data_IF_076921277170
#
_entry.id   IF_076921277170
#
_cell.length_a   1.000
_cell.length_b   1.000
_cell.length_c   1.000
_cell.angle_alpha   90.00
_cell.angle_beta   90.00
_cell.angle_gamma   90.00
#
_symmetry.space_group_name_H-M   'P 1'
#
loop_
_entity.id
_entity.type
_entity.pdbx_description
1 polymer ?
#
# COMPACT_ATOMS: atom_id res chain seq x y z
N UNK A 1 -3.99 -30.26 -26.04
CA UNK A 1 -3.20 -29.24 -25.30
C UNK A 1 -3.55 -29.14 -24.03
N UNK A 2 -3.22 -29.19 -22.74
CA UNK A 2 -3.53 -28.22 -21.97
C UNK A 2 -2.56 -27.13 -21.57
N UNK A 3 -3.90 -25.74 -21.64
CA UNK A 3 -3.43 -24.43 -21.56
C UNK A 3 -3.79 -23.97 -19.92
N UNK A 4 -3.43 -22.99 -19.67
CA UNK A 4 -3.63 -22.37 -18.59
C UNK A 4 -3.20 -20.39 -18.80
N UNK A 5 -4.08 -19.89 -18.72
CA UNK A 5 -4.08 -18.45 -19.09
C UNK A 5 -3.74 -17.43 -17.33
N UNK A 6 -3.25 -16.94 -17.28
CA UNK A 6 -3.33 -15.14 -16.38
C UNK A 6 -3.39 -14.45 -16.84
N UNK A 7 -4.66 -13.97 -16.11
CA UNK A 7 -4.69 -12.45 -16.48
C UNK A 7 -5.00 -11.18 -15.69
N UNK A 8 -3.97 -10.25 -16.22
CA UNK A 8 -3.06 -9.40 -15.27
C UNK A 8 -3.66 -7.59 -15.38
N UNK A 9 -4.30 -7.79 -16.87
CA UNK A 9 -4.92 -6.37 -16.85
C UNK A 9 -6.60 -6.35 -15.90
N UNK A 10 -7.02 -5.07 -16.55
CA UNK A 10 -8.59 -5.02 -16.06
C UNK A 10 -9.43 -5.95 -16.73
N UNK A 11 -10.69 -6.27 -15.63
CA UNK A 11 -11.99 -7.12 -16.31
C UNK A 11 -13.36 -6.42 -16.02
N UNK A 12 -13.14 -5.10 -16.06
CA UNK A 12 -14.52 -4.08 -15.51
C UNK A 12 -14.79 -3.35 -16.74
N UNK A 13 -14.46 -3.12 -17.61
CA UNK A 13 -14.72 -2.78 -18.62
C UNK A 13 -15.55 -3.65 -19.71
N UNK A 14 -16.81 -2.91 -20.05
CA UNK A 14 -18.02 -3.69 -20.92
C UNK A 14 -17.24 -4.01 -22.38
N UNK A 15 -16.33 -3.35 -22.78
CA UNK A 15 -15.56 -3.85 -24.10
C UNK A 15 -14.80 -5.02 -24.32
N UNK A 16 -14.50 -5.25 -23.10
CA UNK A 16 -13.81 -6.89 -23.42
C UNK A 16 -14.59 -8.20 -23.18
N UNK A 17 -15.61 -8.07 -22.59
CA UNK A 17 -16.49 -8.96 -21.96
C UNK A 17 -16.58 -9.65 -22.80
N UNK A 18 -17.34 -9.54 -24.30
CA UNK A 18 -17.33 -10.49 -25.87
C UNK A 18 -16.58 -11.00 -25.88
N UNK A 19 -15.00 -10.78 -25.63
CA UNK A 19 -14.37 -11.64 -26.12
C UNK A 19 -14.19 -12.72 -25.38
N UNK A 20 -13.85 -12.50 -23.83
CA UNK A 20 -14.11 -13.46 -22.58
C UNK A 20 -14.95 -14.92 -23.09
N UNK A 21 -16.25 -14.07 -22.96
CA UNK A 21 -17.63 -14.93 -23.56
C UNK A 21 -16.99 -15.98 -24.66
N UNK A 22 -16.45 -15.55 -26.02
CA UNK A 22 -16.36 -15.86 -27.01
C UNK A 22 -15.46 -17.87 -26.42
N UNK A 23 -14.53 -17.36 -25.90
CA UNK A 23 -13.15 -18.14 -24.78
C UNK A 23 -13.36 -18.63 -23.41
N UNK A 24 -14.78 -18.54 -23.24
CA UNK A 24 -15.54 -18.74 -21.89
C UNK A 24 -15.04 -20.39 -20.99
N UNK A 25 -14.86 -21.14 -22.02
CA UNK A 25 -13.65 -22.53 -21.58
C UNK A 25 -12.72 -22.68 -21.42
N UNK A 26 -11.81 -21.64 -21.66
CA UNK A 26 -10.41 -21.31 -21.38
C UNK A 26 -10.48 -21.20 -19.86
N UNK A 27 -8.94 -22.62 -19.32
CA UNK A 27 -8.92 -22.28 -17.96
C UNK A 27 -8.00 -21.21 -17.47
N UNK A 28 -8.84 -20.65 -16.74
CA UNK A 28 -7.97 -19.29 -16.40
C UNK A 28 -7.47 -18.94 -14.71
N UNK A 29 -6.98 -18.29 -14.57
CA UNK A 29 -6.48 -17.77 -13.41
C UNK A 29 -6.06 -16.64 -13.00
N UNK A 30 -6.31 -15.90 -11.95
CA UNK A 30 -6.39 -14.21 -12.05
C UNK A 30 -5.30 -13.88 -10.38
N UNK A 31 -5.04 -12.87 -10.43
CA UNK A 31 -4.08 -12.18 -9.87
C UNK A 31 -4.36 -11.89 -8.32
N UNK A 32 -5.81 -11.38 -8.09
CA UNK A 32 -6.64 -11.96 -6.83
C UNK A 32 -8.66 -12.29 -7.17
N UNK A 33 -9.05 -12.49 -6.13
CA UNK A 33 -10.17 -12.86 -5.80
C UNK A 33 -10.98 -11.73 -6.91
N UNK A 34 -10.54 -10.58 -6.44
CA UNK A 34 -11.30 -9.32 -6.72
C UNK A 34 -11.65 -8.98 -8.33
N UNK A 35 -10.20 -9.66 -9.21
CA UNK A 35 -10.25 -9.38 -10.14
C UNK A 35 -11.43 -10.31 -11.35
N UNK A 36 -11.59 -11.39 -10.47
CA UNK A 36 -13.00 -11.91 -11.06
C UNK A 36 -14.08 -11.32 -11.16
N UNK A 37 -14.16 -10.73 -10.12
CA UNK A 37 -15.80 -10.70 -10.08
C UNK A 37 -16.74 -9.66 -11.12
N UNK A 38 -16.26 -8.84 -12.18
CA UNK A 38 -16.61 -8.51 -13.17
C UNK A 38 -17.02 -10.12 -14.04
N UNK A 39 -16.61 -10.97 -14.30
CA UNK A 39 -16.09 -11.36 -15.19
C UNK A 39 -16.80 -13.38 -14.24
N UNK A 40 -17.43 -13.14 -13.14
CA UNK A 40 -17.67 -14.47 -12.13
C UNK A 40 -17.61 -16.11 -13.09
N UNK A 41 -18.56 -15.87 -14.44
CA UNK A 41 -19.07 -17.15 -14.90
C UNK A 41 -17.97 -17.32 -16.12
N UNK A 42 -16.46 -17.11 -15.89
CA UNK A 42 -15.18 -18.00 -16.67
C UNK A 42 -15.36 -18.49 -15.91
N UNK A 43 -14.22 -19.86 -16.48
CA UNK A 43 -13.39 -21.21 -16.21
C UNK A 43 -12.14 -20.76 -15.19
N UNK A 44 -12.43 -20.19 -14.28
CA UNK A 44 -11.60 -19.82 -13.54
C UNK A 44 -11.39 -20.94 -12.87
N UNK A 45 -9.70 -21.26 -12.85
CA UNK A 45 -9.28 -22.25 -11.81
C UNK A 45 -8.58 -22.05 -10.47
N UNK A 46 -8.58 -20.74 -10.30
CA UNK A 46 -7.97 -20.49 -8.95
C UNK A 46 -7.30 -18.95 -9.23
N UNK A 47 -6.91 -18.20 -7.75
CA UNK A 47 -5.65 -17.08 -7.59
C UNK A 47 -4.48 -17.76 -7.88
N UNK A 48 -3.62 -16.77 -8.39
CA UNK A 48 -2.42 -16.82 -7.50
C UNK A 48 -2.06 -15.26 -7.90
N UNK A 49 -1.90 -15.15 -6.61
CA UNK A 49 -1.21 -13.98 -6.28
C UNK A 49 0.06 -13.68 -6.63
N UNK A 50 0.34 -12.22 -6.98
CA UNK A 50 1.94 -12.17 -6.98
C UNK A 50 2.91 -12.30 -6.09
N UNK A 51 3.68 -12.40 -6.15
CA UNK A 51 4.77 -12.47 -5.24
C UNK A 51 6.28 -12.05 -5.48
N UNK A 52 6.91 -11.46 -4.62
CA UNK A 52 8.71 -11.14 -4.80
C UNK A 52 9.78 -11.90 -4.14
N UNK A 53 10.81 -11.98 -5.39
CA UNK A 53 11.38 -12.65 -5.00
C UNK A 53 12.44 -12.23 -3.73
N UNK A 54 12.84 -13.55 -2.40
CA UNK A 54 13.37 -13.20 -1.56
C UNK A 54 13.75 -12.36 -0.95
N UNK A 55 15.27 -12.13 -1.60
CA UNK A 55 16.26 -10.78 -1.80
C UNK A 55 16.01 -9.72 -2.26
N UNK A 56 15.09 -9.30 -2.46
CA UNK A 56 14.55 -8.47 -3.69
C UNK A 56 14.52 -7.18 -2.90
N UNK A 57 13.67 -6.70 -1.65
CA UNK A 57 13.51 -6.00 -0.77
C UNK A 57 13.98 -6.88 0.59
N UNK A 58 14.65 -5.52 1.35
CA UNK A 58 15.00 -5.40 3.02
C UNK A 58 13.89 -4.54 3.61
N UNK A 59 13.63 -4.94 4.51
CA UNK A 59 13.05 -4.25 5.68
C UNK A 59 14.39 -3.28 6.11
N UNK A 60 13.69 -2.09 6.26
CA UNK A 60 14.17 -0.73 6.91
C UNK A 60 13.77 -0.01 7.95
N UNK A 61 14.14 0.02 9.49
CA UNK A 61 13.49 0.82 10.48
C UNK A 61 13.92 1.98 9.84
N UNK A 62 14.26 2.84 8.97
CA UNK A 62 14.02 4.15 8.68
C UNK A 62 13.38 4.74 8.21
N UNK A 63 12.87 5.48 8.57
CA UNK A 63 12.38 6.97 8.52
C UNK A 63 12.48 8.54 8.28
N UNK A 64 12.24 8.98 7.09
CA UNK A 64 12.87 10.28 6.75
C UNK A 64 11.53 11.56 6.62
N UNK A 65 10.33 10.81 6.97
CA UNK A 65 8.99 11.56 7.49
C UNK A 65 8.23 11.94 5.94
N UNK A 66 8.28 11.17 5.16
CA UNK A 66 7.85 11.43 3.69
C UNK A 66 7.10 10.48 3.51
N UNK A 67 6.01 10.92 2.53
CA UNK A 67 5.08 10.13 2.06
C UNK A 67 5.61 9.76 0.33
N UNK A 68 5.89 8.28 0.25
CA UNK A 68 5.91 8.06 -0.72
C UNK A 68 4.54 7.47 -2.14
N UNK A 69 4.79 8.34 -2.99
CA UNK A 69 4.20 7.98 -4.55
C UNK A 69 5.17 7.08 -5.39
N UNK A 70 4.79 5.99 -6.06
CA UNK A 70 5.76 5.18 -6.79
C UNK A 70 4.72 4.85 -8.12
N UNK A 71 5.02 5.01 -9.42
CA UNK A 71 4.17 4.35 -9.94
C UNK A 71 4.68 4.97 -11.33
N UNK A 72 3.51 5.05 -12.47
CA UNK A 72 3.36 5.76 -13.75
C UNK A 72 2.05 7.42 -13.42
N UNK A 73 2.72 7.85 -13.95
CA UNK A 73 2.21 9.31 -14.07
C UNK A 73 1.17 8.99 -15.17
N UNK A 74 -0.35 8.52 -14.70
CA UNK A 74 -1.47 8.62 -15.43
C UNK A 74 -2.55 8.25 -14.69
N UNK A 75 -3.59 8.81 -14.92
CA UNK A 75 -5.07 9.44 -14.71
C UNK A 75 -5.11 7.68 -13.65
N UNK A 76 -4.65 6.82 -14.06
CA UNK A 76 -5.51 5.33 -13.21
C UNK A 76 -4.61 5.59 -12.08
N UNK A 77 -3.58 5.57 -11.81
CA UNK A 77 -2.33 6.11 -10.71
C UNK A 77 -3.02 7.00 -9.60
N UNK A 78 -4.00 7.77 -9.45
CA UNK A 78 -4.11 9.03 -8.67
C UNK A 78 -2.68 10.00 -8.38
N UNK A 79 -2.25 10.30 -9.38
CA UNK A 79 -1.16 11.11 -8.72
C UNK A 79 -1.25 12.20 -8.29
N UNK A 80 -2.59 13.14 -8.64
CA UNK A 80 -3.23 14.05 -8.11
C UNK A 80 -4.12 14.13 -7.02
N UNK A 81 -4.65 12.85 -6.56
CA UNK A 81 -4.77 12.47 -5.35
C UNK A 81 -4.16 12.47 -4.24
N UNK A 82 -2.69 11.94 -4.74
CA UNK A 82 -1.54 11.35 -3.58
C UNK A 82 -1.03 13.02 -3.15
N UNK A 83 -1.28 13.78 -4.26
CA UNK A 83 -0.75 15.41 -4.04
C UNK A 83 -1.91 15.70 -3.10
N UNK A 84 -3.29 15.70 -3.45
CA UNK A 84 -4.20 16.59 -2.40
C UNK A 84 -3.56 15.52 -1.00
N UNK A 85 -3.91 14.46 -0.61
CA UNK A 85 -3.62 13.49 0.65
C UNK A 85 -2.86 14.29 1.18
N UNK A 86 -1.32 14.46 0.45
CA UNK A 86 -0.26 15.12 1.34
C UNK A 86 -0.32 16.62 1.50
N UNK A 87 -1.08 17.34 0.86
CA UNK A 87 -1.61 18.59 1.56
C UNK A 87 -2.37 18.78 2.07
N UNK A 88 -3.60 18.01 2.27
CA UNK A 88 -3.83 17.83 3.31
C UNK A 88 -3.58 17.64 4.86
N UNK A 89 -2.71 16.52 4.85
CA UNK A 89 -2.02 15.94 5.89
C UNK A 89 -0.85 17.02 6.35
N UNK A 90 -0.32 17.66 4.99
CA UNK A 90 0.73 18.45 6.03
C UNK A 90 2.03 18.34 6.07
N UNK A 91 2.08 16.96 5.16
CA UNK A 91 3.49 16.32 5.24
C UNK A 91 3.97 15.92 3.28
N UNK A 92 5.06 15.87 3.09
CA UNK A 92 6.36 16.01 2.39
C UNK A 92 5.95 14.51 1.70
N UNK A 93 5.89 14.87 0.31
CA UNK A 93 5.46 13.91 -0.40
C UNK A 93 6.26 13.32 -1.72
N UNK A 94 7.17 12.73 -1.56
CA UNK A 94 8.32 12.24 -2.87
C UNK A 94 7.60 11.20 -3.65
N UNK A 95 7.98 11.45 -4.95
CA UNK A 95 7.00 11.33 -6.11
C UNK A 95 8.13 10.65 -7.76
N UNK A 96 8.32 9.05 -7.24
CA UNK A 96 8.67 8.29 -7.97
C UNK A 96 8.16 7.84 -8.78
N UNK A 97 8.15 8.56 -10.38
CA UNK A 97 6.91 7.79 -11.22
C UNK A 97 7.52 8.25 -12.72
N UNK A 98 7.53 7.13 -13.64
CA UNK A 98 7.85 7.48 -15.18
C UNK A 98 6.43 8.27 -15.58
N UNK A 99 6.87 8.90 -17.22
CA UNK A 99 6.05 9.47 -17.54
C UNK A 99 6.10 8.78 -19.25
N UNK A 100 5.22 8.15 -19.41
CA UNK A 100 5.31 7.29 -21.03
C UNK A 100 4.59 8.55 -22.08
N UNK A 101 4.79 8.15 -23.38
CA UNK A 101 4.69 8.89 -24.44
C UNK A 101 3.17 9.57 -24.35
N UNK A 102 2.13 8.28 -24.09
CA UNK A 102 0.80 8.53 -24.11
C UNK A 102 0.28 9.67 -22.72
N UNK A 103 1.03 9.49 -21.61
CA UNK A 103 0.48 10.43 -20.44
C UNK A 103 1.42 12.11 -20.76
N UNK A 104 1.95 12.01 -21.50
CA UNK A 104 2.62 13.54 -21.73
C UNK A 104 2.07 14.34 -21.37
N UNK A 105 0.74 14.65 -22.46
CA UNK A 105 -0.43 15.62 -22.62
C UNK A 105 -1.34 15.81 -20.64
N UNK A 106 -1.59 14.82 -20.04
CA UNK A 106 -1.79 14.92 -18.75
C UNK A 106 -1.29 14.96 -17.69
N UNK A 107 0.33 15.02 -17.67
CA UNK A 107 1.09 15.48 -17.41
C UNK A 107 1.60 16.93 -17.42
N UNK A 108 1.34 17.22 -18.30
CA UNK A 108 1.65 19.14 -18.56
C UNK A 108 0.53 19.69 -18.27
N UNK A 109 -0.90 19.28 -18.24
CA UNK A 109 -2.03 19.99 -17.70
C UNK A 109 -2.47 19.61 -16.94
N UNK A 110 -2.37 18.19 -16.38
CA UNK A 110 -3.28 18.25 -14.73
C UNK A 110 -2.03 18.04 -13.38
N UNK A 111 -0.62 17.26 -13.86
CA UNK A 111 0.22 16.60 -12.56
C UNK A 111 0.94 18.34 -12.64
N UNK A 112 1.65 18.50 -13.79
CA UNK A 112 2.91 19.41 -13.47
C UNK A 112 2.31 20.67 -12.68
N UNK A 113 1.29 21.73 -12.96
CA UNK A 113 1.08 22.52 -11.83
C UNK A 113 0.64 21.99 -10.81
N UNK A 114 0.34 20.88 -10.34
CA UNK A 114 0.21 20.74 -8.93
C UNK A 114 1.55 20.32 -8.08
N UNK A 115 2.84 20.26 -8.83
CA UNK A 115 4.17 19.60 -8.41
C UNK A 115 4.94 21.73 -8.06
N UNK A 116 4.60 22.58 -8.33
CA UNK A 116 4.40 24.04 -7.40
C UNK A 116 4.34 24.41 -5.89
N UNK A 117 4.75 23.57 -5.41
CA UNK A 117 4.49 23.12 -3.90
C UNK A 117 5.12 22.94 -3.09
N UNK A 118 5.79 23.74 -1.71
CA UNK A 118 7.00 23.18 -1.09
C UNK A 118 6.97 21.74 -0.49
N UNK A 119 5.57 21.27 -0.35
CA UNK A 119 5.39 20.18 0.19
C UNK A 119 5.76 19.05 -0.92
N UNK A 120 6.07 18.96 -2.16
CA UNK A 120 5.91 18.22 -3.30
C UNK A 120 7.09 17.81 -3.80
N UNK A 121 7.69 16.71 -4.04
CA UNK A 121 8.55 16.72 -4.62
C UNK A 121 8.87 15.82 -5.55
N UNK A 122 8.85 15.80 -7.15
CA UNK A 122 8.93 14.74 -8.08
C UNK A 122 10.34 14.09 -8.46
N UNK A 123 10.60 12.97 -8.30
CA UNK A 123 12.17 12.59 -8.63
C UNK A 123 12.20 12.13 -9.83
N UNK A 124 11.68 11.85 -10.26
CA UNK A 124 11.42 11.23 -11.93
C UNK A 124 11.59 9.55 -11.82
N UNK A 125 11.99 9.00 -12.22
CA UNK A 125 11.47 7.70 -12.58
C UNK A 125 12.98 6.53 -12.33
N UNK A 126 12.37 5.74 -10.91
CA UNK A 126 13.50 5.14 -10.19
C UNK A 126 13.62 3.81 -10.57
N UNK A 127 14.93 2.74 -10.42
CA UNK A 127 14.70 1.54 -11.15
C UNK A 127 15.78 1.01 -9.33
N UNK A 128 15.56 -0.30 -9.94
CA UNK A 128 16.33 -0.98 -8.56
C UNK A 128 17.82 -0.56 -9.02
N UNK A 129 18.59 -0.32 -7.56
CA UNK A 129 17.96 -0.35 -6.14
C UNK A 129 17.25 0.79 -5.69
N UNK A 130 17.50 1.76 -6.09
CA UNK A 130 16.90 3.17 -5.61
C UNK A 130 15.30 2.91 -5.19
N UNK A 131 14.59 2.00 -5.79
CA UNK A 131 13.35 1.79 -5.39
C UNK A 131 13.25 1.37 -4.06
N UNK A 132 14.90 0.17 -3.44
CA UNK A 132 14.26 -0.01 -2.23
C UNK A 132 14.85 1.11 -0.75
N UNK A 133 15.73 1.58 -1.39
CA UNK A 133 15.97 3.10 -0.47
C UNK A 133 14.84 3.74 -0.62
N UNK A 134 14.18 4.37 -1.60
CA UNK A 134 13.07 5.30 -1.88
C UNK A 134 11.83 4.56 -0.69
N UNK A 135 11.24 2.68 -1.20
CA UNK A 135 10.54 2.94 0.02
C UNK A 135 10.62 3.04 1.40
N UNK A 136 11.79 2.24 1.69
CA UNK A 136 12.59 1.78 3.22
C UNK A 136 12.60 2.82 3.75
N UNK A 137 12.96 4.21 3.29
CA UNK A 137 12.63 5.69 3.94
C UNK A 137 11.37 6.21 4.19
N UNK A 138 10.29 5.71 3.77
CA UNK A 138 9.25 6.65 3.42
C UNK A 138 8.38 6.23 4.90
N UNK A 139 7.40 7.09 5.27
CA UNK A 139 6.73 6.87 6.11
C UNK A 139 5.52 6.04 5.97
N UNK A 140 4.86 6.33 4.84
CA UNK A 140 3.96 5.69 3.98
C UNK A 140 4.35 5.27 2.56
N UNK A 141 3.49 4.67 1.52
CA UNK A 141 3.48 4.51 0.54
C UNK A 141 1.61 4.92 0.74
N UNK A 142 1.32 6.04 -0.25
CA UNK A 142 0.05 6.61 -0.79
C UNK A 142 -0.35 5.52 -1.81
N UNK A 143 -1.12 4.88 -2.23
CA UNK A 143 -2.01 3.74 -3.30
C UNK A 143 -3.14 4.55 -2.86
N UNK A 144 -3.76 5.42 -3.93
CA UNK A 144 -4.65 6.29 -4.03
C UNK A 144 -5.51 5.63 -5.51
N UNK A 145 -5.65 4.45 -5.79
CA UNK A 145 -5.99 4.07 -7.33
C UNK A 145 -7.66 3.77 -6.99
N UNK A 146 -8.26 5.03 -7.83
CA UNK A 146 -9.83 5.07 -7.98
C UNK A 146 -10.82 3.85 -8.65
N UNK A 147 -9.80 2.72 -8.58
CA UNK A 147 -10.30 1.93 -9.98
C UNK A 147 -10.14 0.36 -9.18
N UNK A 148 -10.89 -0.49 -9.77
CA UNK A 148 -10.61 -1.81 -9.43
C UNK A 148 -9.11 -2.57 -9.63
N UNK A 149 -8.15 -2.23 -8.93
CA UNK A 149 -6.70 -2.83 -9.11
C UNK A 149 -6.58 -3.96 -9.08
N UNK A 150 -6.39 -4.82 -10.14
CA UNK A 150 -6.02 -6.32 -10.02
C UNK A 150 -5.44 -7.12 -8.74
N UNK A 151 -3.97 -6.04 -8.48
CA UNK A 151 -3.24 -6.18 -7.14
C UNK A 151 -1.93 -5.38 -6.90
N UNK A 152 -1.70 -4.90 -7.48
CA UNK A 152 -0.73 -3.38 -6.99
C UNK A 152 0.55 -4.10 -6.20
N UNK A 153 1.51 -4.15 -7.54
CA UNK A 153 2.61 -4.70 -6.95
C UNK A 153 3.30 -3.79 -6.16
N UNK A 154 3.47 -2.89 -6.11
CA UNK A 154 4.10 -1.65 -5.18
C UNK A 154 3.68 -1.75 -4.21
N UNK A 155 2.74 -2.46 -3.60
CA UNK A 155 1.79 -2.56 -2.14
C UNK A 155 3.18 -3.69 -1.44
N UNK A 156 2.82 -4.63 -2.11
CA UNK A 156 3.87 -6.08 -1.26
C UNK A 156 5.30 -5.74 -1.36
N UNK A 157 5.82 -4.43 -2.20
CA UNK A 157 7.10 -3.62 -2.53
C UNK A 157 7.38 -3.27 -1.17
N UNK A 158 5.95 -1.92 -0.86
CA UNK A 158 6.35 -1.33 -0.09
C UNK A 158 6.58 -1.65 1.53
N UNK A 159 5.52 -2.79 1.74
CA UNK A 159 5.05 -3.68 2.90
C UNK A 159 6.60 -4.76 3.21
N UNK A 160 7.11 -5.07 2.09
CA UNK A 160 8.76 -5.89 2.14
C UNK A 160 10.01 -4.95 2.85
N UNK A 161 9.71 -3.52 2.55
CA UNK A 161 10.61 -2.41 3.01
C UNK A 161 10.47 -2.48 4.27
N UNK A 162 8.93 -2.71 4.88
CA UNK A 162 8.37 -2.12 6.44
C UNK A 162 7.79 -1.28 6.34
N UNK A 163 7.08 -0.46 5.06
CA UNK A 163 6.36 0.57 4.55
C UNK A 163 5.28 0.28 5.01
N UNK A 164 4.52 0.60 5.92
CA UNK A 164 3.01 0.57 5.37
C UNK A 164 2.41 0.98 4.57
N UNK A 165 1.01 1.22 4.13
CA UNK A 165 0.48 1.58 2.78
C UNK A 165 -0.84 2.61 3.07
N UNK A 166 -1.11 3.31 2.64
CA UNK A 166 -2.32 4.13 2.42
C UNK A 166 -3.43 4.16 1.23
N UNK A 167 -4.29 3.00 1.02
CA UNK A 167 -4.42 2.52 0.27
C UNK A 167 -6.13 2.76 0.16
N UNK A 168 -7.01 3.38 -1.39
CA UNK A 168 -8.04 3.28 -1.46
C UNK A 168 -8.85 2.15 -1.71
N UNK A 169 -9.86 2.17 -0.92
CA UNK A 169 -11.02 0.18 -0.60
C UNK A 169 -10.87 -0.02 -2.32
N UNK A 170 -10.66 -0.12 -3.20
CA UNK A 170 -10.50 -0.83 -4.78
C UNK A 170 -9.76 -2.15 -4.75
N UNK A 171 -10.59 -2.72 -5.48
CA UNK A 171 -9.60 -3.93 -6.29
C UNK A 171 -9.50 -4.78 -5.15
N UNK A 172 -8.11 -5.11 -5.46
CA UNK A 172 -7.39 -6.35 -4.57
C UNK A 172 -7.13 -6.36 -3.52
N UNK A 173 -7.12 -4.54 -3.10
CA UNK A 173 -6.64 -3.81 -2.00
C UNK A 173 -6.91 -4.48 -0.43
N UNK A 174 -8.36 -5.27 -0.41
CA UNK A 174 -8.62 -5.45 1.21
C UNK A 174 -8.00 -6.92 1.25
N UNK A 175 -7.49 -7.57 -0.43
CA UNK A 175 -7.18 -9.03 -0.42
C UNK A 175 -5.39 -9.15 0.43
N UNK A 176 -4.34 -7.79 -0.04
CA UNK A 176 -3.29 -7.40 0.19
C UNK A 176 -2.93 -6.73 1.25
N UNK A 177 -3.48 -5.47 1.57
CA UNK A 177 -3.32 -4.94 3.14
C UNK A 177 -4.67 -5.33 4.44
N UNK A 178 -3.51 -5.52 5.31
CA UNK A 178 -4.43 -5.77 6.67
C UNK A 178 -4.77 -4.45 7.65
N UNK A 179 -5.78 -3.81 7.35
CA UNK A 179 -5.89 -3.00 7.83
C UNK A 179 -5.88 -2.20 9.30
N UNK A 180 -5.18 -1.21 9.61
CA UNK A 180 -4.66 -1.46 11.08
C UNK A 180 -3.02 -1.75 11.46
N UNK A 181 -2.51 -2.93 10.42
CA UNK A 181 -0.99 -3.97 10.88
C UNK A 181 -0.52 -3.65 9.67
N UNK A 182 -0.69 -3.92 7.98
CA UNK A 182 0.35 -3.43 7.59
C UNK A 182 0.08 -2.59 6.51
N UNK A 183 -0.93 -1.67 7.08
CA UNK A 183 -1.09 -0.09 6.02
C UNK A 183 -2.76 -0.26 6.56
N UNK A 184 -3.50 1.00 6.24
CA UNK A 184 -4.71 1.46 5.94
C UNK A 184 -5.66 1.51 5.03
N UNK A 185 -6.45 1.25 5.00
CA UNK A 185 -7.50 1.29 3.54
C UNK A 185 -8.50 2.14 4.04
N UNK A 186 -8.73 3.05 3.19
CA UNK A 186 -10.08 4.12 3.53
C UNK A 186 -10.29 4.32 1.63
N UNK A 187 -11.47 5.64 2.18
CA UNK A 187 -12.35 5.44 1.07
C UNK A 187 -11.95 6.68 0.01
N UNK A 188 -11.24 7.94 0.88
CA UNK A 188 -11.03 9.33 0.61
C UNK A 188 -9.69 9.81 0.43
N UNK A 189 -9.53 10.82 0.25
CA UNK A 189 -8.29 11.79 0.41
C UNK A 189 -8.45 12.53 2.00
N UNK A 190 -9.27 12.56 2.17
CA UNK A 190 -9.73 13.16 3.54
C UNK A 190 -9.29 11.79 4.80
N UNK A 191 -9.64 10.39 4.88
CA UNK A 191 -9.83 9.51 5.27
C UNK A 191 -8.37 9.20 5.17
N UNK A 192 -7.37 9.08 4.20
CA UNK A 192 -5.72 8.87 3.63
C UNK A 192 -5.31 9.85 4.84
N UNK A 193 -5.43 10.82 4.68
CA UNK A 193 -5.09 12.44 5.46
C UNK A 193 -5.21 12.33 6.78
N UNK A 194 -6.35 11.59 7.36
CA UNK A 194 -6.14 11.08 8.66
C UNK A 194 -5.26 9.93 8.96
N UNK A 195 -5.34 8.98 8.04
CA UNK A 195 -4.60 7.74 8.48
C UNK A 195 -3.11 8.09 8.51
N UNK A 196 -2.73 9.17 7.83
CA UNK A 196 -1.16 9.64 7.90
C UNK A 196 -0.98 9.93 8.85
N UNK A 197 -1.74 10.57 9.99
CA UNK A 197 -1.34 11.58 11.40
C UNK A 197 -1.70 10.24 12.50
N UNK A 198 -2.31 8.70 12.48
CA UNK A 198 -2.07 7.90 12.73
C UNK A 198 -1.03 6.65 12.56
N UNK A 199 0.21 7.12 11.42
CA UNK A 199 1.68 6.27 11.35
C UNK A 199 2.03 6.18 12.79
N UNK A 200 2.27 5.43 13.16
CA UNK A 200 3.42 4.82 14.50
C UNK A 200 2.47 5.08 15.94
N UNK A 201 0.97 5.34 15.66
CA UNK A 201 -0.03 5.03 16.86
C UNK A 201 -0.66 3.64 16.95
N UNK A 202 -0.45 2.67 16.34
CA UNK A 202 -0.98 1.96 16.32
C UNK A 202 -0.03 0.35 16.37
N UNK A 203 -0.32 -0.24 16.75
CA UNK A 203 0.59 -1.64 17.07
C UNK A 203 -0.90 -2.97 16.85
N UNK A 204 -1.21 -3.17 15.55
CA UNK A 204 -1.94 -4.60 15.66
C UNK A 204 -3.46 -3.81 16.00
N UNK A 205 -4.39 -4.20 16.95
CA UNK A 205 -5.82 -3.76 17.59
C UNK A 205 -5.36 -2.72 18.12
N UNK A 206 -4.32 -2.43 18.95
CA UNK A 206 -4.04 -1.53 19.63
C UNK A 206 -3.98 -0.05 18.82
N UNK A 207 -4.37 0.80 19.72
CA UNK A 207 -4.04 2.66 19.45
C UNK A 207 -3.79 2.98 20.56
N UNK A 208 -1.98 3.47 20.24
CA UNK A 208 -1.34 3.83 21.41
C UNK A 208 -1.61 5.22 21.66
N UNK A 209 -2.63 5.72 23.11
CA UNK A 209 -3.03 6.34 23.57
C UNK A 209 -1.85 7.72 23.81
N UNK A 210 -1.02 6.59 24.82
CA UNK A 210 0.27 7.93 25.52
C UNK A 210 1.60 7.13 26.21
N UNK A 211 2.68 7.71 25.53
CA UNK A 211 3.74 6.98 26.81
C UNK A 211 3.48 7.16 28.18
N UNK A 212 3.41 6.12 29.10
CA UNK A 212 3.17 6.35 30.61
C UNK A 212 4.53 5.65 30.95
N UNK A 213 5.36 5.22 30.83
CA UNK A 213 6.65 4.86 31.39
C UNK A 213 8.14 4.70 30.22
N UNK A 214 9.23 5.30 30.84
CA UNK A 214 10.23 4.79 29.97
C UNK A 214 11.48 4.12 31.14
N UNK A 215 11.86 2.98 31.05
CA UNK A 215 13.20 2.96 31.18
C UNK A 215 14.17 1.80 30.97
N UNK A 216 14.87 1.01 31.32
CA UNK A 216 16.04 -0.29 30.93
C UNK A 216 15.64 -1.02 30.67
N UNK A 217 14.09 -1.20 30.78
CA UNK A 217 13.26 -2.16 30.50
C UNK A 217 12.42 -2.34 29.53
N UNK A 218 12.23 -1.16 29.01
CA UNK A 218 12.15 -0.62 27.49
C UNK A 218 11.02 0.27 28.05
N UNK A 219 9.81 0.99 27.14
CA UNK A 219 8.77 1.85 26.93
C UNK A 219 7.12 1.34 27.09
N UNK A 220 6.44 2.04 28.12
CA UNK A 220 5.56 1.73 28.52
C UNK A 220 4.61 2.70 27.83
N UNK A 221 3.09 2.25 26.89
CA UNK A 221 2.35 2.92 26.55
C UNK A 221 1.21 2.71 26.70
N UNK A 222 0.17 3.61 27.60
CA UNK A 222 -1.31 2.92 27.59
C UNK A 222 -1.76 3.01 26.16
N UNK A 223 -2.99 2.31 25.61
CA UNK A 223 -3.18 1.98 24.22
C UNK A 223 -5.03 1.68 24.73
N UNK A 224 -5.81 1.77 23.60
CA UNK A 224 -6.76 0.95 23.42
C UNK A 224 -6.91 0.19 22.81
N UNK A 225 -6.99 -1.11 23.29
CA UNK A 225 -7.76 -2.21 22.57
C UNK A 225 -8.84 -2.37 21.25
N UNK A 226 -8.97 -1.89 20.03
CA UNK A 226 -10.07 -1.54 19.39
C UNK A 226 -11.15 -2.92 19.14
N UNK A 227 -10.56 -3.98 19.77
CA UNK A 227 -11.27 -5.36 19.36
C UNK A 227 -11.86 -6.19 20.99
N UNK A 228 -11.07 -5.41 21.45
CA UNK A 228 -11.77 -5.86 23.14
C UNK A 228 -12.98 -4.29 23.55
N UNK A 229 -12.53 -3.19 23.31
CA UNK A 229 -13.20 -2.13 23.86
C UNK A 229 -12.55 -1.47 24.93
N UNK A 230 -11.40 -1.78 25.54
CA UNK A 230 -10.66 -1.57 26.89
C UNK A 230 -9.59 -0.91 26.41
N UNK A 231 -8.90 0.00 27.46
CA UNK A 231 -7.36 0.75 27.82
C UNK A 231 -6.48 -0.81 28.65
N UNK A 232 -5.59 -0.64 27.90
CA UNK A 232 -4.36 -1.65 28.50
C UNK A 232 -2.89 -0.62 28.26
N UNK A 233 -1.88 -1.71 28.67
CA UNK A 233 -0.55 -0.85 28.77
C UNK A 233 0.43 -2.06 27.41
N UNK A 234 0.71 -1.31 26.98
CA UNK A 234 1.71 -1.97 25.92
C UNK A 234 3.02 -1.64 26.02
N UNK A 235 3.82 -2.63 26.52
CA UNK A 235 5.00 -2.67 26.93
C UNK A 235 5.98 -2.69 25.29
N UNK A 236 6.70 -2.04 25.03
CA UNK A 236 8.00 -2.05 24.11
C UNK A 236 9.09 -2.04 24.37
N UNK A 237 9.70 -3.35 24.63
CA UNK A 237 10.96 -4.37 24.91
C UNK A 237 11.96 -3.61 24.28
N UNK A 238 13.49 -3.64 24.45
CA UNK A 238 14.41 -2.98 24.10
C UNK A 238 14.79 -3.89 22.87
N UNK A 239 15.61 -3.62 21.79
CA UNK A 239 15.88 -5.05 20.53
C UNK A 239 16.93 -5.84 21.05
N UNK A 240 17.83 -5.12 22.00
CA UNK A 240 18.59 -6.10 22.72
C UNK A 240 17.59 -7.33 23.54
N UNK A 241 16.92 -7.50 23.63
CA UNK A 241 16.10 -8.79 24.49
C UNK A 241 15.74 -9.67 23.44
N UNK A 242 15.78 -9.97 22.41
CA UNK A 242 15.53 -10.58 21.09
C UNK A 242 16.22 -11.87 21.47
N UNK A 243 15.69 -12.73 21.53
CA UNK A 243 15.70 -14.37 21.50
C UNK A 243 14.73 -14.62 20.32
N UNK A 244 15.27 -15.49 19.30
CA UNK A 244 14.94 -16.05 17.75
C UNK A 244 13.47 -16.41 17.76
N UNK A 245 12.66 -16.80 18.99
CA UNK A 245 11.83 -18.16 18.76
C UNK A 245 10.06 -18.01 19.04
N UNK A 246 10.06 -16.26 19.33
CA UNK A 246 8.63 -16.03 19.80
C UNK A 246 8.32 -14.40 18.73
N UNK A 247 7.86 -14.39 17.70
CA UNK A 247 7.45 -13.37 17.15
C UNK A 247 5.75 -13.32 17.82
N UNK A 248 5.50 -13.72 18.76
CA UNK A 248 4.14 -13.28 19.74
C UNK A 248 5.21 -11.85 20.83
N UNK A 249 4.49 -10.35 20.20
CA UNK A 249 4.71 -9.33 21.70
C UNK A 249 3.97 -9.96 22.66
N UNK A 250 5.09 -10.10 23.74
CA UNK A 250 4.64 -10.60 24.90
C UNK A 250 3.86 -9.32 25.59
N UNK A 251 2.82 -9.92 25.43
CA UNK A 251 1.15 -9.24 26.30
C UNK A 251 1.52 -9.67 27.69
N UNK A 252 2.34 -8.44 28.75
CA UNK A 252 2.46 -9.32 29.81
C UNK A 252 1.15 -7.89 30.49
#
# INVERSE_FOLDING_TARGET
>A
MVSLTTIHGRLDLPEIWPLFELFKDLPLVSVSNSQRRPLAGLNWQGTVYHGLPKDRYRFSPRDEGYLAFLGRVCPEKGLDEAIEIAKLAGKKLKIAAKIDNVDRQYFNDVIRPLLDHPLIEFIGEIGYPDKEAFLGAASALLFPINWPEPFGLVLIEAMACGTPVIAYNRGSVPEIVENGLTGFIVDDAAEAARAVHTLGSRVGSYELLAQIGAGGMGEVYQAHDTKLGRDVAIKILPVLTRTSDNLKYHLA
#
